data_IF_400011025532
#
_entry.id   IF_400011025532
#
_cell.length_a   1.000
_cell.length_b   1.000
_cell.length_c   1.000
_cell.angle_alpha   90.00
_cell.angle_beta   90.00
_cell.angle_gamma   90.00
#
_symmetry.space_group_name_H-M   'P 1'
#
loop_
_entity.id
_entity.type
_entity.pdbx_description
1 polymer ?
#
# COMPACT_ATOMS: atom_id res chain seq x y z
N UNK A 1 2.30 -27.23 11.61
CA UNK A 1 3.63 -26.51 12.38
C UNK A 1 4.43 -25.25 11.51
N UNK A 2 4.12 -24.15 12.14
CA UNK A 2 5.08 -23.03 11.20
C UNK A 2 6.32 -22.89 11.97
N UNK A 3 7.29 -23.01 10.78
CA UNK A 3 9.06 -23.28 11.24
C UNK A 3 10.02 -21.97 11.32
N UNK A 4 9.03 -21.08 11.68
CA UNK A 4 10.00 -19.79 11.71
C UNK A 4 10.11 -18.92 12.91
N UNK A 5 11.13 -18.94 13.33
CA UNK A 5 11.95 -18.08 14.29
C UNK A 5 11.25 -17.05 14.39
N UNK A 6 10.87 -16.71 16.07
CA UNK A 6 9.63 -14.86 16.25
C UNK A 6 10.61 -14.07 15.39
N UNK A 7 9.93 -13.51 14.98
CA UNK A 7 10.39 -12.30 13.72
C UNK A 7 10.85 -12.21 12.28
N UNK A 8 10.37 -13.39 11.88
CA UNK A 8 10.39 -14.01 10.67
C UNK A 8 8.88 -14.06 9.87
N UNK A 9 7.79 -13.97 10.87
CA UNK A 9 6.52 -14.16 10.60
C UNK A 9 6.00 -13.29 9.34
N UNK A 10 6.30 -12.04 8.90
CA UNK A 10 6.58 -11.36 7.96
C UNK A 10 6.61 -11.99 6.59
N UNK A 11 7.77 -12.83 6.88
CA UNK A 11 8.15 -13.33 5.57
C UNK A 11 7.40 -14.37 5.27
N UNK A 12 7.05 -15.13 6.48
CA UNK A 12 6.25 -16.82 5.89
C UNK A 12 5.04 -16.53 5.40
N UNK A 13 4.05 -15.06 6.08
CA UNK A 13 2.44 -14.34 5.46
C UNK A 13 3.38 -14.36 3.83
N UNK A 14 4.27 -13.35 3.59
CA UNK A 14 4.16 -13.12 2.25
C UNK A 14 5.58 -14.22 1.43
N UNK A 15 5.76 -15.34 1.68
CA UNK A 15 6.34 -16.13 0.86
C UNK A 15 5.71 -17.06 -0.13
N UNK A 16 5.90 -16.84 -1.45
CA UNK A 16 5.67 -17.29 -2.71
C UNK A 16 4.58 -16.19 -3.58
N UNK A 17 4.47 -14.70 -2.41
CA UNK A 17 4.09 -13.64 -3.12
C UNK A 17 4.61 -12.90 -3.65
N UNK A 18 3.99 -12.52 -4.88
CA UNK A 18 4.75 -11.49 -6.05
C UNK A 18 3.85 -10.45 -6.13
N UNK A 19 4.11 -9.21 -5.70
CA UNK A 19 3.09 -8.06 -5.70
C UNK A 19 2.94 -7.39 -7.19
N UNK A 20 3.29 -8.07 -7.82
CA UNK A 20 3.13 -7.95 -9.73
C UNK A 20 1.88 -7.83 -10.43
N UNK A 21 1.02 -7.48 -9.33
CA UNK A 21 -0.19 -7.24 -9.90
C UNK A 21 -1.17 -6.44 -8.62
N UNK A 22 -2.23 -5.55 -8.92
CA UNK A 22 -3.39 -5.25 -7.75
C UNK A 22 -4.59 -6.63 -7.34
N UNK A 23 -4.39 -7.29 -8.30
CA UNK A 23 -5.36 -8.24 -8.10
C UNK A 23 -4.51 -9.56 -6.69
N UNK A 24 -3.08 -9.39 -6.60
CA UNK A 24 -2.37 -9.95 -5.45
C UNK A 24 -2.25 -9.04 -4.50
N UNK A 25 -2.09 -7.68 -4.36
CA UNK A 25 -1.94 -6.57 -3.88
C UNK A 25 -4.04 -6.94 -2.72
N UNK A 26 -4.58 -6.47 -3.38
CA UNK A 26 -6.01 -6.90 -3.21
C UNK A 26 -6.26 -8.12 -2.26
N UNK A 27 -5.46 -8.79 -2.66
CA UNK A 27 -5.99 -10.78 -2.50
C UNK A 27 -4.91 -10.42 -0.47
N UNK A 28 -4.40 -10.36 -0.84
CA UNK A 28 -3.01 -10.46 0.66
C UNK A 28 -3.55 -9.48 0.99
N UNK A 29 -4.35 -8.28 1.00
CA UNK A 29 -4.54 -7.03 2.12
C UNK A 29 -5.97 -7.16 2.63
N UNK A 30 -6.75 -8.23 1.84
CA UNK A 30 -8.00 -8.71 2.57
C UNK A 30 -7.52 -10.16 3.07
N UNK A 31 -6.35 -11.48 2.66
CA UNK A 31 -6.03 -12.26 3.78
C UNK A 31 -5.85 -11.67 4.78
N UNK A 32 -4.36 -11.07 4.82
CA UNK A 32 -3.75 -10.80 6.15
C UNK A 32 -4.58 -9.82 7.07
N UNK A 33 -5.19 -9.02 6.35
CA UNK A 33 -5.09 -7.56 7.09
C UNK A 33 -7.17 -7.46 7.18
N UNK A 34 -7.79 -8.43 6.39
CA UNK A 34 -9.14 -8.01 6.25
C UNK A 34 -9.63 -6.55 5.82
N UNK A 35 -8.61 -6.04 5.25
CA UNK A 35 -9.03 -4.71 4.40
C UNK A 35 -9.92 -4.89 2.84
N UNK A 36 -10.73 -4.27 2.16
CA UNK A 36 -11.11 -4.51 1.04
C UNK A 36 -10.98 -3.20 0.12
N UNK A 37 -10.30 -2.80 -0.71
CA UNK A 37 -10.42 -1.91 -1.43
C UNK A 37 -11.61 -2.05 -2.16
N UNK A 38 -12.28 -0.14 -2.08
CA UNK A 38 -13.41 0.01 -2.96
C UNK A 38 -13.08 0.17 -4.26
N UNK A 39 -13.95 -0.16 -5.33
CA UNK A 39 -13.66 0.69 -6.63
C UNK A 39 -13.57 2.11 -7.18
N UNK A 40 -13.91 2.94 -6.23
CA UNK A 40 -14.49 4.25 -6.08
C UNK A 40 -13.14 4.96 -5.50
N UNK A 41 -12.58 4.63 -4.35
CA UNK A 41 -11.19 4.76 -3.95
C UNK A 41 -9.97 5.22 -4.90
N UNK A 42 -9.61 6.53 -4.38
CA UNK A 42 -8.16 6.75 -5.22
C UNK A 42 -7.33 5.60 -5.60
N UNK A 43 -7.42 5.05 -4.20
CA UNK A 43 -6.71 3.56 -4.35
C UNK A 43 -6.50 2.36 -5.54
N UNK A 44 -8.06 2.29 -5.87
CA UNK A 44 -8.34 1.79 -6.88
C UNK A 44 -7.93 2.01 -8.44
N UNK A 45 -7.67 3.19 -8.06
CA UNK A 45 -7.30 3.98 -9.89
C UNK A 45 -5.67 3.81 -9.82
N UNK A 46 -4.86 3.99 -8.73
CA UNK A 46 -3.98 4.08 -8.41
C UNK A 46 -3.44 2.56 -8.77
N UNK A 47 -3.61 1.59 -8.19
CA UNK A 47 -3.49 0.38 -8.84
C UNK A 47 -4.09 -0.18 -9.96
N UNK A 48 -4.42 0.37 -10.92
CA UNK A 48 -4.85 0.21 -12.13
C UNK A 48 -3.89 0.57 -12.98
N UNK A 49 -3.50 1.69 -12.61
CA UNK A 49 -2.44 2.58 -13.28
C UNK A 49 -0.57 1.76 -12.95
N UNK A 50 -1.07 1.23 -11.41
CA UNK A 50 -0.02 0.68 -11.57
C UNK A 50 0.54 -1.03 -12.42
N UNK A 51 -1.14 -1.25 -12.50
CA UNK A 51 -1.25 -2.88 -13.19
C UNK A 51 -1.00 -2.37 -15.10
N UNK A 52 -0.63 -1.11 -15.54
CA UNK A 52 -0.42 -0.74 -16.65
C UNK A 52 1.48 -0.90 -16.58
N UNK A 53 1.92 -0.46 -15.62
CA UNK A 53 3.12 -0.69 -15.57
C UNK A 53 3.84 -1.86 -15.22
N UNK A 54 2.62 -2.73 -14.45
CA UNK A 54 3.47 -4.35 -14.35
C UNK A 54 3.58 -4.79 -15.81
N UNK A 55 2.23 -4.68 -16.68
CA UNK A 55 1.97 -5.06 -18.52
C UNK A 55 3.46 -4.39 -18.53
N UNK A 56 3.90 -3.44 -18.97
CA UNK A 56 5.34 -2.90 -19.27
C UNK A 56 6.27 -3.16 -18.78
N UNK A 57 6.75 -3.68 -17.76
CA UNK A 57 7.65 -4.55 -17.04
C UNK A 57 7.85 -6.06 -17.53
N UNK A 58 6.50 -6.46 -17.42
CA UNK A 58 6.54 -7.40 -18.25
C UNK A 58 6.81 -7.93 -19.62
N UNK A 59 6.76 -6.81 -20.38
CA UNK A 59 6.97 -6.62 -22.00
C UNK A 59 8.61 -6.83 -22.21
N UNK A 60 9.21 -5.77 -21.44
CA UNK A 60 10.92 -5.65 -21.65
C UNK A 60 11.33 -6.38 -20.98
N UNK A 61 10.89 -7.07 -19.77
CA UNK A 61 11.90 -8.29 -19.19
C UNK A 61 11.93 -9.34 -19.88
N UNK A 62 10.97 -9.84 -20.32
CA UNK A 62 9.85 -11.28 -20.61
C UNK A 62 9.98 -10.94 -22.05
N UNK A 63 9.79 -10.02 -22.71
CA UNK A 63 9.61 -10.18 -24.53
C UNK A 63 10.21 -9.27 -25.30
N UNK A 64 11.48 -8.93 -24.88
CA UNK A 64 12.49 -8.14 -25.62
C UNK A 64 12.23 -7.00 -26.07
N UNK A 65 11.09 -6.26 -25.42
CA UNK A 65 10.38 -4.78 -25.30
C UNK A 65 9.67 -4.69 -26.56
N UNK A 66 9.36 -6.20 -26.77
CA UNK A 66 7.79 -6.56 -27.41
C UNK A 66 6.36 -6.86 -26.57
N UNK A 67 5.73 -5.58 -27.38
CA UNK A 67 4.36 -5.48 -26.63
C UNK A 67 3.47 -6.62 -27.60
N UNK A 68 3.22 -8.11 -26.79
CA UNK A 68 1.81 -8.94 -27.15
C UNK A 68 0.77 -8.47 -26.88
N UNK A 69 -0.24 -8.97 -28.00
CA UNK A 69 -1.33 -8.04 -28.25
C UNK A 69 -2.52 -8.65 -26.72
N UNK A 70 -2.02 -9.48 -26.35
CA UNK A 70 -3.28 -9.58 -24.78
C UNK A 70 -2.87 -7.94 -23.62
N UNK A 71 -1.47 -7.79 -23.89
CA UNK A 71 -0.84 -6.95 -23.27
C UNK A 71 -1.31 -5.78 -23.65
N UNK A 72 -1.30 -5.33 -24.65
CA UNK A 72 -1.71 -4.29 -25.75
C UNK A 72 -3.27 -4.06 -25.23
N UNK A 73 -4.16 -5.35 -25.40
CA UNK A 73 -5.54 -4.63 -24.91
C UNK A 73 -5.50 -3.75 -23.54
N UNK A 74 -4.78 -4.83 -22.80
CA UNK A 74 -5.17 -4.21 -21.06
C UNK A 74 -4.28 -2.74 -20.98
N UNK A 75 -3.51 -2.15 -21.97
CA UNK A 75 -3.29 -0.65 -22.29
C UNK A 75 -3.92 -0.16 -22.76
N UNK A 76 -5.16 -0.51 -23.40
CA UNK A 76 -6.79 0.30 -24.37
C UNK A 76 -5.36 0.68 -25.59
N UNK A 77 -4.33 -0.34 -26.06
CA UNK A 77 -3.39 0.31 -27.41
C UNK A 77 -4.18 -0.18 -28.61
N UNK A 78 -4.79 0.58 -29.34
CA UNK A 78 -5.43 -0.06 -30.37
C UNK A 78 -4.95 -0.57 -31.17
N UNK A 79 -4.96 -1.75 -32.11
CA UNK A 79 -4.69 -2.72 -32.86
C UNK A 79 -3.85 -2.40 -34.12
N UNK A 80 -2.35 -2.54 -34.24
CA UNK A 80 -1.69 -2.65 -35.16
C UNK A 80 -1.51 -3.54 -36.08
N UNK A 81 -1.08 -3.11 -37.59
CA UNK A 81 -0.36 -4.30 -38.28
C UNK A 81 1.27 -4.69 -37.70
N UNK A 82 2.00 -3.62 -37.54
CA UNK A 82 3.36 -3.81 -36.86
C UNK A 82 3.37 -3.97 -35.65
N UNK A 83 4.75 -4.80 -35.28
CA UNK A 83 5.24 -4.75 -34.04
C UNK A 83 5.42 -3.69 -33.10
N UNK A 84 4.20 -3.71 -32.14
CA UNK A 84 4.52 -2.54 -30.90
C UNK A 84 5.55 -3.16 -30.37
N UNK A 85 7.02 -1.96 -30.04
CA UNK A 85 7.86 -1.91 -28.85
C UNK A 85 7.88 -1.23 -28.11
N UNK A 86 7.86 -1.13 -27.17
CA UNK A 86 8.34 -0.21 -25.54
C UNK A 86 9.05 0.77 -26.16
N UNK A 87 9.29 2.05 -26.06
CA UNK A 87 10.59 2.59 -25.52
C UNK A 87 10.30 3.47 -24.27
N UNK A 88 11.32 3.41 -23.26
CA UNK A 88 11.28 4.38 -22.34
C UNK A 88 12.45 5.44 -21.92
N UNK A 89 12.08 6.65 -22.01
CA UNK A 89 12.85 7.92 -21.83
C UNK A 89 12.80 7.95 -20.62
N UNK A 90 13.53 9.23 -20.38
CA UNK A 90 13.53 9.61 -18.87
C UNK A 90 12.65 10.19 -18.26
N UNK A 91 12.18 10.74 -19.21
CA UNK A 91 10.80 11.27 -18.99
C UNK A 91 9.94 10.08 -18.62
N UNK A 92 9.34 9.29 -19.25
CA UNK A 92 8.70 8.12 -19.05
C UNK A 92 9.06 6.94 -17.67
N UNK A 93 10.33 6.93 -17.29
CA UNK A 93 10.82 7.02 -16.34
C UNK A 93 10.64 7.53 -15.01
N UNK A 94 10.61 8.45 -15.35
CA UNK A 94 10.11 9.46 -13.64
C UNK A 94 8.30 9.70 -13.92
N UNK A 95 7.72 9.52 -14.63
CA UNK A 95 6.04 9.10 -14.33
C UNK A 95 5.77 7.63 -14.59
N UNK A 96 6.40 6.45 -14.39
CA UNK A 96 6.42 5.64 -13.68
C UNK A 96 7.02 5.38 -12.28
N UNK A 97 7.73 5.97 -11.65
CA UNK A 97 8.49 6.74 -10.41
C UNK A 97 7.29 7.05 -9.91
N UNK A 98 6.76 8.14 -10.30
CA UNK A 98 5.13 9.33 -9.55
C UNK A 98 4.66 8.36 -9.50
N UNK A 99 3.95 7.29 -10.44
CA UNK A 99 2.83 6.11 -10.24
C UNK A 99 3.31 5.16 -9.00
N UNK A 100 4.20 4.64 -9.09
CA UNK A 100 5.04 3.89 -7.84
C UNK A 100 4.50 4.51 -6.51
N UNK A 101 5.38 5.71 -6.46
CA UNK A 101 5.21 6.66 -5.37
C UNK A 101 3.68 6.55 -5.03
N UNK A 102 2.84 7.57 -5.76
CA UNK A 102 1.29 7.59 -5.13
C UNK A 102 0.79 6.45 -4.78
N UNK A 103 1.20 5.48 -5.64
CA UNK A 103 0.22 4.18 -5.06
C UNK A 103 0.92 3.56 -3.69
N UNK A 104 2.07 3.78 -3.29
CA UNK A 104 2.65 2.97 -2.40
C UNK A 104 2.00 4.18 -0.98
N UNK A 105 2.42 5.77 -1.35
CA UNK A 105 2.21 6.96 -0.23
C UNK A 105 0.33 6.53 0.02
N UNK A 106 -0.42 6.51 -0.54
CA UNK A 106 -2.22 6.14 -1.05
C UNK A 106 -2.43 4.96 -0.28
N UNK A 107 -1.64 4.01 -0.24
CA UNK A 107 -1.87 2.43 0.33
C UNK A 107 -1.51 2.96 1.88
N UNK A 108 -0.48 3.52 2.28
CA UNK A 108 0.03 3.73 3.09
C UNK A 108 -1.22 4.71 4.12
N UNK A 109 -1.58 5.82 3.66
CA UNK A 109 -2.40 6.67 4.28
C UNK A 109 -3.82 5.33 4.32
N UNK A 110 -4.44 4.78 3.33
CA UNK A 110 -5.45 3.44 3.53
C UNK A 110 -4.94 2.84 4.82
N UNK A 111 -3.62 1.91 4.80
CA UNK A 111 -3.32 1.24 6.03
C UNK A 111 -3.51 2.37 7.41
N UNK A 112 -3.14 3.35 7.20
CA UNK A 112 -3.14 4.36 8.66
C UNK A 112 -4.66 4.53 9.21
N UNK A 113 -4.98 4.98 8.03
CA UNK A 113 -6.65 5.09 8.18
C UNK A 113 -7.68 3.59 9.26
N UNK A 114 -7.15 2.69 8.18
CA UNK A 114 -7.67 1.52 9.21
C UNK A 114 -7.44 0.88 10.32
N UNK A 115 -6.31 1.31 10.35
CA UNK A 115 -5.09 0.96 11.76
C UNK A 115 -5.60 2.22 12.80
N UNK A 116 -5.46 3.31 12.19
CA UNK A 116 -6.52 4.56 13.54
C UNK A 116 -8.02 3.77 13.80
N UNK A 117 -8.53 3.69 12.69
CA UNK A 117 -10.48 2.87 13.56
C UNK A 117 -9.84 1.75 13.90
N UNK A 118 -9.07 1.13 13.88
CA UNK A 118 -9.06 -0.59 15.32
C UNK A 118 -8.76 -0.14 16.43
N UNK A 119 -7.29 1.20 16.23
CA UNK A 119 -7.17 1.50 17.54
C UNK A 119 -8.41 2.02 18.16
N UNK A 120 -9.00 3.59 17.58
CA UNK A 120 -9.71 3.50 17.72
C UNK A 120 -11.17 3.10 18.29
N UNK A 121 -11.63 1.99 17.42
CA UNK A 121 -12.72 1.13 17.58
C UNK A 121 -12.86 0.07 18.14
N UNK A 122 -12.02 -0.81 17.37
CA UNK A 122 -12.47 -2.15 16.78
C UNK A 122 -11.52 -2.86 18.02
N UNK A 123 -10.28 -2.74 18.97
CA UNK A 123 -9.14 -2.65 19.92
C UNK A 123 -9.99 -3.14 21.31
N UNK A 124 -10.53 -1.75 21.37
CA UNK A 124 -11.49 -1.15 22.53
C UNK A 124 -12.32 -1.95 22.93
N UNK A 125 -13.26 -2.61 21.54
CA UNK A 125 -14.32 -4.20 22.06
C UNK A 125 -13.78 -5.53 22.26
N UNK A 126 -12.45 -5.31 22.27
CA UNK A 126 -11.99 -7.01 22.34
C UNK A 126 -11.10 -7.10 23.97
N UNK A 127 -12.00 -7.86 24.67
CA UNK A 127 -11.59 -7.56 26.31
C UNK A 127 -10.70 -8.20 26.56
N UNK A 128 -10.19 -9.36 25.85
CA UNK A 128 -8.90 -9.93 26.06
C UNK A 128 -7.88 -9.41 25.40
N UNK A 129 -7.51 -8.10 24.48
CA UNK A 129 -6.97 -7.93 24.19
C UNK A 129 -6.28 -6.14 24.52
N UNK A 130 -7.89 -5.47 24.69
CA UNK A 130 -7.65 -3.77 25.27
C UNK A 130 -6.75 -3.82 26.36
N UNK A 131 -5.71 -2.72 26.85
CA UNK A 131 -5.47 -2.46 28.38
C UNK A 131 -5.24 -1.04 28.22
N UNK A 132 -6.23 -0.01 28.60
CA UNK A 132 -6.36 1.27 28.57
C UNK A 132 -4.62 1.63 28.88
N UNK A 133 -3.84 1.05 30.10
CA UNK A 133 -2.82 1.71 30.46
C UNK A 133 -1.52 1.56 29.40
N UNK A 134 -1.81 0.56 28.20
CA UNK A 134 -1.06 0.43 27.12
C UNK A 134 -1.75 1.24 25.71
N UNK A 135 -2.82 1.90 25.90
CA UNK A 135 -3.58 2.83 25.15
C UNK A 135 -2.16 3.31 24.10
N UNK A 136 -1.52 4.16 24.50
CA UNK A 136 -0.37 5.20 24.18
C UNK A 136 1.17 4.27 23.10
N UNK A 137 1.48 3.00 24.16
CA UNK A 137 2.21 2.22 23.43
C UNK A 137 1.34 1.07 22.32
N UNK A 138 0.11 1.08 21.93
CA UNK A 138 -0.35 0.53 20.87
C UNK A 138 -0.19 1.55 19.96
N UNK A 139 -0.74 2.55 20.28
CA UNK A 139 -0.74 3.46 18.99
C UNK A 139 0.36 4.08 18.80
N UNK A 140 1.79 3.97 19.62
CA UNK A 140 3.12 4.56 19.15
C UNK A 140 3.88 3.15 17.91
N UNK A 141 3.19 1.90 18.59
CA UNK A 141 3.36 0.93 17.05
C UNK A 141 2.71 1.27 15.67
N UNK A 142 1.41 2.00 15.91
CA UNK A 142 1.50 2.08 14.38
C UNK A 142 2.19 3.60 13.92
N UNK A 143 2.21 4.75 15.16
CA UNK A 143 2.82 5.51 14.67
C UNK A 143 4.31 5.43 14.01
N UNK A 144 4.93 4.59 14.42
CA UNK A 144 6.28 4.24 13.92
C UNK A 144 6.43 3.37 12.81
N UNK A 145 5.70 2.54 12.56
CA UNK A 145 5.29 2.53 11.19
C UNK A 145 5.04 3.01 9.85
N UNK A 146 3.63 3.86 10.02
CA UNK A 146 3.29 4.78 8.85
C UNK A 146 4.52 6.58 8.96
N UNK A 147 4.18 6.74 10.43
CA UNK A 147 5.60 7.97 9.99
C UNK A 147 6.73 8.24 9.07
N UNK A 148 6.60 8.88 8.35
CA UNK A 148 7.67 9.06 8.00
C UNK A 148 8.92 9.52 8.81
N UNK A 149 10.29 8.58 8.53
CA UNK A 149 11.73 8.98 9.55
C UNK A 149 11.89 10.18 8.86
N UNK A 150 11.72 10.86 7.81
CA UNK A 150 12.46 11.81 7.56
C UNK A 150 11.82 13.15 8.54
N UNK A 151 10.69 12.77 8.71
CA UNK A 151 9.60 13.51 9.31
C UNK A 151 9.76 14.01 10.64
N UNK A 152 9.94 12.92 11.48
CA UNK A 152 10.20 12.32 12.74
C UNK A 152 12.08 12.91 12.74
N UNK A 153 12.60 13.11 12.02
CA UNK A 153 14.16 13.93 12.34
C UNK A 153 14.33 15.31 12.11
N UNK A 154 13.52 15.56 11.43
CA UNK A 154 13.01 16.99 10.77
C UNK A 154 11.97 17.71 11.47
N UNK A 155 12.06 17.89 12.88
CA UNK A 155 10.35 18.21 12.98
C UNK A 155 10.21 19.40 12.67
N UNK A 156 10.82 20.36 11.99
CA UNK A 156 10.39 21.60 11.23
C UNK A 156 9.64 21.00 10.23
N UNK A 157 9.76 20.04 9.16
CA UNK A 157 9.08 19.55 8.64
C UNK A 157 7.75 18.78 8.63
N UNK A 158 7.88 18.22 10.14
CA UNK A 158 6.34 17.86 10.93
C UNK A 158 5.66 18.32 10.60
N UNK A 159 3.93 18.40 9.78
CA UNK A 159 2.84 18.92 9.72
C UNK A 159 1.80 18.52 11.20
N UNK A 160 2.84 17.48 11.82
CA UNK A 160 1.64 16.76 13.19
C UNK A 160 2.64 16.20 13.78
N UNK A 161 2.49 16.28 14.65
CA UNK A 161 3.13 15.54 16.08
C UNK A 161 2.28 14.18 16.26
N UNK A 162 2.73 12.84 17.25
CA UNK A 162 2.11 11.65 17.27
C UNK A 162 0.87 12.26 18.23
N UNK A 163 1.42 13.15 19.35
CA UNK A 163 0.37 13.53 20.40
C UNK A 163 -1.03 14.23 19.55
N UNK A 164 -0.79 15.05 18.56
CA UNK A 164 -1.79 16.18 17.79
C UNK A 164 -2.46 15.12 17.13
N UNK A 165 -1.97 13.73 16.26
CA UNK A 165 -2.93 12.75 15.72
C UNK A 165 -3.58 11.93 16.49
N UNK A 166 -2.84 11.87 17.74
CA UNK A 166 -4.25 10.82 18.88
C UNK A 166 -5.12 11.76 19.34
N UNK A 167 -5.19 12.79 19.35
CA UNK A 167 -6.10 13.76 19.84
C UNK A 167 -7.24 14.07 18.18
N UNK A 168 -6.62 13.82 17.01
CA UNK A 168 -7.13 14.22 16.34
C UNK A 168 -8.41 13.07 16.12
N UNK A 169 -7.32 11.93 16.22
CA UNK A 169 -8.14 10.59 16.05
C UNK A 169 -9.67 10.51 17.26
N UNK A 170 -9.04 10.91 18.38
CA UNK A 170 -10.32 10.79 19.47
C UNK A 170 -11.09 11.94 19.33
N UNK A 171 -10.54 12.87 18.76
CA UNK A 171 -12.07 14.00 18.58
C UNK A 171 -12.80 13.18 17.67
N UNK A 172 -12.63 12.64 16.38
CA UNK A 172 -12.81 12.08 15.04
C UNK A 172 -13.75 11.19 15.34
N UNK A 173 -13.40 9.93 16.43
CA UNK A 173 -13.58 9.08 17.24
C UNK A 173 -15.09 9.29 18.59
N UNK A 174 -14.92 10.30 18.58
CA UNK A 174 -15.61 10.70 19.85
C UNK A 174 -15.19 9.80 21.28
N UNK A 175 -13.85 9.84 21.68
CA UNK A 175 -13.21 8.83 22.88
C UNK A 175 -12.80 10.26 23.63
N UNK A 176 -13.15 9.73 25.24
CA UNK A 176 -12.55 10.50 26.10
C UNK A 176 -11.43 10.80 26.75
#
# INVERSE_FOLDING_TARGET
MMWQRSGEFEKGIFENISFSDSSAIKKELKNSLKVDINKNELLSELLDEFDKLCQMRHAIVHSSRVLAGKNAIQLNIPPSIDKLSIRVGYAQLQECASICTACVMTFNLKLFEVMGHRWAIDWRRLTDFWDEEKEDEYFSKIWDIFSSVIDRNEADLAEMTKAECINAIKIEYQLD
#
